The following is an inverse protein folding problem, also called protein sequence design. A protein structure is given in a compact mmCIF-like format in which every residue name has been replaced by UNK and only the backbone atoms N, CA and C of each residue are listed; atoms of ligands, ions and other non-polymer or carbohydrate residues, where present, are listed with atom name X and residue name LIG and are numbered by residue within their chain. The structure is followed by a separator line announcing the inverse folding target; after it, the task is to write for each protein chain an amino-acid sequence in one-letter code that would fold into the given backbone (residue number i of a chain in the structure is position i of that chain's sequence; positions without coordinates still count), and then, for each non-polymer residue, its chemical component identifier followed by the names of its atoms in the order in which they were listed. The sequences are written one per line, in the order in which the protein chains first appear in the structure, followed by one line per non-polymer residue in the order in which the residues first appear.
data_IF_435155083696
#
_entry.id   IF_435155083696
#
_cell.length_a   1.000
_cell.length_b   1.000
_cell.length_c   1.000
_cell.angle_alpha   90.00
_cell.angle_beta   90.00
_cell.angle_gamma   90.00
#
_symmetry.space_group_name_H-M   'P 1'
#
loop_
_entity.id
_entity.type
_entity.pdbx_description
1 polymer ?
#
# COMPACT_ATOMS: atom_id res chain seq x y z
N UNK A 1 -21.64 -36.44 19.72
CA UNK A 1 -20.60 -35.16 19.05
C UNK A 1 -21.77 -34.21 18.52
N UNK A 2 -21.71 -32.83 18.99
CA UNK A 2 -22.82 -31.56 19.08
C UNK A 2 -22.70 -31.14 17.60
N UNK A 3 -23.61 -31.28 17.00
CA UNK A 3 -23.60 -30.65 15.49
C UNK A 3 -23.36 -29.02 15.70
N UNK A 4 -23.65 -28.16 16.46
CA UNK A 4 -23.39 -26.78 16.93
C UNK A 4 -21.84 -26.30 17.14
N UNK A 5 -21.20 -27.58 17.80
CA UNK A 5 -19.62 -27.26 17.27
C UNK A 5 -18.47 -27.03 16.57
N UNK A 6 -19.58 -28.07 15.51
CA UNK A 6 -18.92 -28.37 13.81
C UNK A 6 -19.21 -26.96 13.51
N UNK A 7 -20.52 -26.40 13.12
CA UNK A 7 -20.53 -25.37 12.52
C UNK A 7 -20.05 -24.38 12.60
N UNK A 8 -19.39 -24.20 14.26
CA UNK A 8 -18.26 -23.01 14.66
C UNK A 8 -17.18 -22.88 14.40
N UNK A 9 -16.65 -24.09 13.75
CA UNK A 9 -15.30 -24.49 13.60
C UNK A 9 -15.05 -25.00 11.87
N UNK A 10 -16.07 -25.23 11.18
CA UNK A 10 -15.88 -24.98 10.32
C UNK A 10 -15.96 -23.25 9.75
N UNK A 11 -16.72 -22.37 10.06
CA UNK A 11 -17.27 -21.09 10.43
C UNK A 11 -15.75 -20.72 10.39
N UNK A 12 -15.15 -20.81 11.58
CA UNK A 12 -13.53 -20.44 11.97
C UNK A 12 -12.39 -20.28 10.52
N UNK A 13 -12.41 -21.66 10.24
CA UNK A 13 -11.22 -22.13 9.09
C UNK A 13 -11.89 -21.68 7.71
N UNK A 14 -12.96 -21.08 7.10
CA UNK A 14 -13.74 -20.19 6.21
C UNK A 14 -13.14 -18.89 6.50
N UNK A 15 -13.22 -18.24 7.38
CA UNK A 15 -12.69 -16.71 8.00
C UNK A 15 -11.39 -16.65 7.51
N UNK A 16 -10.29 -17.56 7.94
CA UNK A 16 -8.54 -17.50 8.31
C UNK A 16 -8.67 -17.76 6.97
N UNK A 17 -9.38 -18.81 5.86
CA UNK A 17 -9.29 -18.92 4.67
C UNK A 17 -9.24 -17.65 3.22
N UNK A 18 -10.32 -16.88 4.22
CA UNK A 18 -10.73 -15.37 3.29
C UNK A 18 -9.84 -14.98 3.99
N UNK A 19 -9.44 -14.61 5.19
CA UNK A 19 -8.15 -13.80 5.36
C UNK A 19 -7.03 -13.79 4.51
N UNK A 20 -6.75 -15.13 4.56
CA UNK A 20 -5.54 -15.37 3.90
C UNK A 20 -5.22 -14.65 2.27
N UNK A 21 -6.56 -15.42 1.57
CA UNK A 21 -7.16 -15.25 0.19
C UNK A 21 -6.79 -13.68 -0.27
N UNK A 22 -7.16 -12.81 1.21
CA UNK A 22 -7.33 -11.31 1.01
C UNK A 22 -5.88 -10.80 1.11
N UNK A 23 -5.24 -11.36 1.85
CA UNK A 23 -3.44 -10.98 1.81
C UNK A 23 -2.40 -11.98 0.68
N UNK A 24 -2.88 -12.47 0.29
CA UNK A 24 -2.22 -13.09 -1.19
C UNK A 24 -2.83 -12.30 -1.84
N UNK A 25 -4.16 -11.55 -2.06
CA UNK A 25 -4.66 -10.47 -3.57
C UNK A 25 -3.97 -9.42 -3.01
N UNK A 26 -3.98 -9.16 -2.20
CA UNK A 26 -3.29 -7.36 -1.89
C UNK A 26 -1.80 -7.75 -2.39
N UNK A 27 -1.47 -8.39 -1.93
CA UNK A 27 0.33 -9.04 -2.13
C UNK A 27 0.66 -9.01 -3.80
N UNK A 28 -0.64 -9.90 -4.34
CA UNK A 28 -0.10 -9.98 -6.05
C UNK A 28 -0.68 -8.25 -6.90
N UNK A 29 -1.42 -7.67 -6.33
CA UNK A 29 -1.71 -6.70 -6.75
C UNK A 29 -0.79 -5.33 -6.42
N UNK A 30 -0.56 -5.52 -4.83
CA UNK A 30 0.75 -4.35 -4.64
C UNK A 30 1.38 -5.27 -5.57
N UNK A 31 2.51 -6.37 -5.46
CA UNK A 31 3.35 -6.15 -6.50
C UNK A 31 3.22 -6.04 -8.13
N UNK A 32 2.03 -6.30 -8.93
CA UNK A 32 1.82 -5.68 -10.37
C UNK A 32 1.66 -4.25 -10.01
N UNK A 33 1.42 -3.29 -9.08
CA UNK A 33 1.27 -1.92 -9.26
C UNK A 33 2.56 -1.34 -8.88
N UNK A 34 3.38 -1.86 -7.93
CA UNK A 34 4.72 -1.60 -7.77
C UNK A 34 5.42 -1.80 -9.21
N UNK A 35 5.46 -2.84 -9.68
CA UNK A 35 6.10 -2.78 -10.98
C UNK A 35 5.66 -1.94 -11.92
N UNK A 36 4.52 -1.94 -12.19
CA UNK A 36 4.67 -0.76 -13.31
C UNK A 36 4.98 1.08 -12.89
N UNK A 37 4.47 1.28 -11.15
CA UNK A 37 5.22 2.01 -10.79
C UNK A 37 7.13 2.43 -11.08
N UNK A 38 7.26 1.64 -10.32
CA UNK A 38 8.58 1.50 -10.87
C UNK A 38 9.56 1.70 -12.52
N UNK A 39 8.58 1.11 -13.45
CA UNK A 39 9.07 0.72 -15.00
C UNK A 39 8.28 2.42 -15.02
N UNK A 40 7.33 2.91 -15.08
CA UNK A 40 6.81 4.33 -15.18
C UNK A 40 8.22 5.40 -14.71
N UNK A 41 8.89 5.43 -13.90
CA UNK A 41 9.25 6.36 -12.85
C UNK A 41 10.83 6.25 -13.89
N UNK A 42 11.47 5.05 -14.54
CA UNK A 42 12.80 5.18 -14.15
C UNK A 42 12.66 5.13 -16.20
N UNK A 43 11.44 5.66 -16.88
CA UNK A 43 11.24 6.22 -17.83
C UNK A 43 10.99 4.86 -19.13
N UNK A 44 10.80 3.40 -18.83
CA UNK A 44 10.97 2.64 -19.32
C UNK A 44 9.84 2.68 -20.41
N UNK A 45 8.33 2.77 -20.06
CA UNK A 45 7.29 2.79 -20.80
C UNK A 45 7.04 3.39 -21.87
N UNK A 46 7.12 3.23 -23.11
CA UNK A 46 6.90 4.20 -24.25
C UNK A 46 5.83 5.04 -24.35
N UNK A 47 5.68 5.62 -24.88
CA UNK A 47 4.33 7.05 -24.64
C UNK A 47 4.04 7.57 -23.29
N UNK A 48 4.65 7.72 -21.90
CA UNK A 48 4.98 7.67 -20.68
C UNK A 48 6.06 9.10 -20.98
N UNK A 49 7.06 9.18 -21.82
CA UNK A 49 8.33 9.71 -21.52
C UNK A 49 8.15 10.75 -22.34
N UNK A 50 7.26 11.06 -23.68
CA UNK A 50 6.59 12.13 -24.41
C UNK A 50 5.58 12.77 -23.43
N UNK A 51 5.15 12.26 -22.60
CA UNK A 51 4.46 13.75 -21.38
C UNK A 51 5.31 14.52 -20.51
N UNK A 52 4.68 15.43 -20.39
CA UNK A 52 5.39 16.37 -19.52
C UNK A 52 5.89 15.83 -17.72
N UNK A 53 6.77 16.32 -17.43
CA UNK A 53 7.10 15.51 -16.02
C UNK A 53 5.67 15.27 -15.54
N UNK A 54 5.50 16.67 -14.74
CA UNK A 54 4.10 17.08 -14.18
C UNK A 54 3.07 15.54 -14.22
N UNK A 55 2.85 15.44 -16.16
CA UNK A 55 1.82 14.75 -15.86
C UNK A 55 1.94 13.29 -15.45
N UNK A 56 3.31 13.21 -16.22
CA UNK A 56 3.63 11.81 -15.32
C UNK A 56 4.03 11.69 -14.09
N UNK A 57 3.70 12.69 -13.33
CA UNK A 57 4.21 12.53 -11.61
C UNK A 57 2.45 12.29 -10.98
N UNK A 58 1.85 12.75 -11.85
CA UNK A 58 0.36 12.45 -11.64
C UNK A 58 -0.14 11.27 -11.51
N UNK A 59 0.16 10.71 -12.71
CA UNK A 59 -0.37 9.68 -12.98
C UNK A 59 0.26 8.55 -11.90
N UNK A 60 1.86 8.54 -11.78
CA UNK A 60 2.31 7.57 -10.88
C UNK A 60 2.12 7.77 -9.99
N UNK A 61 1.66 8.68 -8.94
CA UNK A 61 0.76 9.41 -7.62
C UNK A 61 -0.22 8.80 -7.95
N UNK A 62 -1.29 8.59 -8.79
CA UNK A 62 -2.27 7.45 -9.04
C UNK A 62 -2.64 6.26 -8.76
N UNK A 63 -1.71 5.81 -9.47
CA UNK A 63 -1.44 4.32 -8.86
C UNK A 63 -0.75 4.27 -7.82
N UNK A 64 -0.11 4.91 -7.21
CA UNK A 64 0.47 5.11 -6.08
C UNK A 64 -0.52 4.97 -4.94
N UNK A 65 -1.47 5.79 -5.00
CA UNK A 65 -2.96 5.83 -4.21
C UNK A 65 -3.31 4.20 -3.44
N UNK A 66 -3.87 3.35 -4.59
CA UNK A 66 -4.35 2.22 -4.00
C UNK A 66 -3.10 1.26 -3.21
N UNK A 67 -1.87 1.19 -3.76
CA UNK A 67 -0.79 0.95 -2.90
C UNK A 67 -1.00 1.04 -1.42
N UNK A 68 -0.63 2.59 -1.33
CA UNK A 68 -0.66 3.40 0.00
C UNK A 68 -1.57 2.83 0.72
N UNK A 69 -2.92 3.49 0.47
CA UNK A 69 -4.81 3.14 1.57
C UNK A 69 -4.63 1.80 1.02
N UNK A 70 -4.84 0.71 0.49
CA UNK A 70 -5.81 -0.33 0.27
C UNK A 70 -4.49 -1.52 0.87
N UNK A 71 -3.61 -1.75 0.16
CA UNK A 71 -2.08 -2.88 0.58
C UNK A 71 -1.98 -2.11 1.57
N UNK A 72 -1.25 -0.96 1.81
CA UNK A 72 -0.60 -0.47 2.98
C UNK A 72 -1.42 -0.54 4.35
N UNK A 73 -2.90 -0.39 4.34
CA UNK A 73 -3.73 -0.14 5.03
C UNK A 73 -3.31 -0.87 6.49
N UNK A 74 -3.02 -2.23 6.56
CA UNK A 74 -2.76 -2.88 7.14
C UNK A 74 -1.19 -2.72 8.33
N UNK A 75 -0.83 -1.79 7.97
CA UNK A 75 0.30 -1.90 8.99
C UNK A 75 0.35 -0.33 9.50
N UNK A 76 -0.77 0.50 9.17
CA UNK A 76 -1.35 1.85 9.95
C UNK A 76 -2.04 1.21 11.43
N UNK A 77 -2.06 -0.21 11.83
CA UNK A 77 -2.24 -0.55 13.02
C UNK A 77 -1.08 -0.21 13.76
N UNK A 78 -0.08 0.04 13.67
CA UNK A 78 2.03 -0.07 14.14
C UNK A 78 1.71 1.36 14.52
N UNK A 79 1.29 2.20 13.88
CA UNK A 79 0.92 3.83 14.04
C UNK A 79 -0.10 4.24 15.40
N UNK A 80 -1.12 3.88 15.27
CA UNK A 80 -1.72 3.79 16.41
C UNK A 80 -1.73 2.91 17.48
N UNK A 81 -1.05 1.91 17.62
CA UNK A 81 0.09 1.29 18.23
C UNK A 81 1.02 1.78 18.88
N UNK A 82 2.01 2.90 18.26
CA UNK A 82 3.27 3.89 18.66
C UNK A 82 2.47 4.60 19.31
N UNK A 83 0.98 5.40 19.04
CA UNK A 83 0.69 6.89 19.64
C UNK A 83 0.08 6.60 20.99
N UNK A 84 -0.82 5.24 21.14
CA UNK A 84 -0.86 4.63 22.41
C UNK A 84 -0.14 4.54 23.33
N UNK A 85 0.79 3.43 23.21
CA UNK A 85 1.86 2.99 24.02
C UNK A 85 2.97 2.71 23.75
N UNK A 86 3.58 3.89 22.72
CA UNK A 86 4.73 4.46 22.63
C UNK A 86 5.63 3.58 22.65
N UNK A 87 5.49 2.23 21.88
CA UNK A 87 6.29 1.02 21.76
C UNK A 87 6.00 0.95 20.46
N UNK A 88 7.39 0.80 19.59
CA UNK A 88 7.19 0.63 18.24
C UNK A 88 7.87 -0.71 17.98
N UNK A 89 7.01 -1.32 16.52
CA UNK A 89 7.45 -2.10 16.12
C UNK A 89 7.40 -2.75 14.58
N UNK A 90 7.58 -3.40 13.87
CA UNK A 90 7.61 -3.67 12.72
C UNK A 90 6.64 -3.07 11.69
N UNK A 91 5.36 -2.95 12.03
CA UNK A 91 4.34 -2.49 10.97
C UNK A 91 4.65 -1.19 11.35
N UNK A 92 5.13 -0.59 12.48
CA UNK A 92 5.10 0.80 12.62
C UNK A 92 6.25 1.85 11.61
N UNK A 93 7.29 0.97 11.35
CA UNK A 93 8.75 1.05 11.15
C UNK A 93 8.21 1.24 9.40
N UNK A 94 7.12 0.34 8.91
CA UNK A 94 6.68 0.21 7.24
C UNK A 94 5.85 0.88 7.56
N UNK A 95 5.16 1.24 8.30
CA UNK A 95 3.90 2.53 7.88
C UNK A 95 4.35 3.93 8.00
N UNK A 96 5.63 4.54 9.02
CA UNK A 96 6.13 5.08 8.88
C UNK A 96 6.89 5.72 7.61
N UNK A 97 7.82 4.80 7.03
CA UNK A 97 8.67 4.72 6.14
C UNK A 97 8.17 5.03 4.55
N UNK A 98 6.57 4.10 4.48
CA UNK A 98 6.03 4.74 3.41
C UNK A 98 5.31 5.67 3.16
N UNK A 99 4.50 5.79 4.76
CA UNK A 99 4.06 7.59 4.61
C UNK A 99 5.36 8.64 4.36
N UNK A 100 6.48 8.36 4.44
CA UNK A 100 7.10 10.00 4.60
C UNK A 100 7.58 9.59 3.35
N UNK A 101 7.87 8.26 2.30
CA UNK A 101 7.91 8.68 0.88
C UNK A 101 6.69 9.05 0.71
N UNK A 102 5.43 8.68 0.60
CA UNK A 102 3.78 8.83 0.07
C UNK A 102 3.63 10.50 0.27
N UNK A 103 4.21 11.27 1.39
CA UNK A 103 3.95 12.46 1.85
C UNK A 103 5.16 13.29 0.54
N UNK A 104 6.37 12.89 1.06
CA UNK A 104 7.34 13.69 -0.16
C UNK A 104 7.13 13.36 -1.53
N UNK A 105 6.71 12.36 -2.49
CA UNK A 105 6.24 12.43 -3.29
C UNK A 105 5.34 13.26 -3.70
N UNK A 106 4.14 13.29 -2.37
CA UNK A 106 3.59 14.28 -3.07
C UNK A 106 3.15 15.52 -3.16
N UNK A 107 4.02 16.03 -2.66
CA UNK A 107 4.61 17.57 -2.16
C UNK A 107 5.89 17.75 -3.76
N UNK A 108 6.26 16.68 -3.90
CA UNK A 108 6.92 17.12 -5.12
C UNK A 108 5.74 17.03 -6.08
N UNK A 109 4.92 16.28 -6.49
CA UNK A 109 4.46 16.10 -7.36
C UNK A 109 3.28 17.31 -7.29
N UNK A 110 2.91 17.79 -6.68
CA UNK A 110 1.97 19.08 -6.33
C UNK A 110 2.71 20.48 -5.91
N UNK A 111 3.71 20.47 -6.00
CA UNK A 111 4.51 21.40 -5.22
C UNK A 111 5.83 21.92 -5.97
N UNK A 112 6.19 21.37 -7.45
CA UNK A 112 7.12 21.60 -7.64
C UNK A 112 8.45 22.65 -7.69
N UNK A 113 7.69 23.77 -7.57
CA UNK A 113 8.34 25.14 -7.31
C UNK A 113 9.16 25.42 -5.62
N UNK A 114 9.10 24.47 -4.82
CA UNK A 114 9.26 24.30 -4.27
C UNK A 114 11.44 23.58 -4.32
N UNK A 115 11.49 22.70 -5.08
CA UNK A 115 12.26 21.90 -5.52
C UNK A 115 12.99 22.00 -6.67
N UNK A 116 12.73 23.72 -7.49
CA UNK A 116 13.29 23.96 -8.79
C UNK A 116 14.38 24.56 -8.56
#
# INVERSE_FOLDING_TARGET
MNKSALTLEQKKELIEKKKQKKLIQKLIVGIILSIIILLGSINIIPGLNDLSRQVRFIILFILALPVQVWVGSQFYKGLVVVFKYRTADMNTLIAVGTLSAFIYSTVVTFFPILFT
#
